data_IF_289702305179
#
_entry.id   IF_289702305179
#
_cell.length_a   1.000
_cell.length_b   1.000
_cell.length_c   1.000
_cell.angle_alpha   90.00
_cell.angle_beta   90.00
_cell.angle_gamma   90.00
#
_symmetry.space_group_name_H-M   'P 1'
#
loop_
_entity.id
_entity.type
_entity.pdbx_description
1 polymer ?
#
# COMPACT_ATOMS: atom_id res chain seq x y z
N UNK A 1 32.48 -71.23 29.72
CA UNK A 1 31.32 -72.24 29.76
C UNK A 1 30.58 -72.13 28.07
N UNK A 2 31.11 -72.52 26.95
CA UNK A 2 30.58 -73.51 25.92
C UNK A 2 29.21 -72.65 25.18
N UNK A 3 29.58 -72.32 23.93
CA UNK A 3 29.75 -72.82 22.67
C UNK A 3 28.14 -73.58 22.15
N UNK A 4 27.61 -73.30 21.31
CA UNK A 4 27.34 -73.57 20.01
C UNK A 4 26.99 -72.43 18.85
N UNK A 5 27.62 -72.38 17.66
CA UNK A 5 27.08 -72.15 16.41
C UNK A 5 26.25 -73.66 15.95
N UNK A 6 25.83 -72.80 15.13
CA UNK A 6 24.96 -73.92 14.05
C UNK A 6 24.49 -72.52 12.44
N UNK A 7 25.47 -72.96 11.61
CA UNK A 7 24.94 -72.75 10.04
C UNK A 7 24.03 -73.57 9.56
N UNK A 8 23.47 -73.31 8.75
CA UNK A 8 23.34 -74.08 7.42
C UNK A 8 22.40 -73.73 6.36
N UNK A 9 23.19 -72.93 5.21
CA UNK A 9 22.71 -73.21 3.88
C UNK A 9 21.55 -73.23 3.17
N UNK A 10 21.56 -71.57 1.94
CA UNK A 10 20.98 -72.54 0.69
C UNK A 10 19.61 -73.58 0.44
N UNK A 11 18.78 -72.70 -0.41
CA UNK A 11 18.46 -72.93 -1.97
C UNK A 11 17.77 -72.00 -2.32
N UNK A 12 18.22 -71.96 -3.60
CA UNK A 12 17.53 -71.29 -5.00
C UNK A 12 16.27 -72.02 -4.85
N UNK A 13 15.17 -71.45 -5.55
CA UNK A 13 14.30 -71.82 -6.58
C UNK A 13 13.30 -70.70 -7.68
N UNK A 14 14.39 -69.99 -8.18
CA UNK A 14 13.22 -69.71 -9.94
C UNK A 14 11.95 -69.46 -9.56
N UNK A 15 11.78 -68.06 -10.34
CA UNK A 15 10.47 -67.14 -11.34
C UNK A 15 9.15 -67.02 -11.05
N UNK A 16 8.76 -66.31 -10.74
CA UNK A 16 7.31 -65.83 -11.28
C UNK A 16 7.94 -64.46 -11.79
N UNK A 17 7.99 -63.35 -13.21
CA UNK A 17 7.92 -62.57 -13.33
C UNK A 17 6.24 -61.87 -13.57
N UNK A 18 5.81 -61.07 -12.71
CA UNK A 18 4.66 -60.76 -13.03
C UNK A 18 4.60 -58.59 -13.31
N UNK A 19 5.26 -58.50 -14.30
CA UNK A 19 4.78 -57.23 -14.77
C UNK A 19 3.47 -56.33 -14.67
N UNK A 20 3.18 -56.01 -13.17
CA UNK A 20 2.04 -55.13 -13.45
C UNK A 20 2.36 -53.62 -13.66
N UNK A 21 2.01 -53.18 -14.67
CA UNK A 21 1.83 -52.01 -15.39
C UNK A 21 1.01 -50.94 -14.55
N UNK A 22 1.91 -50.02 -13.71
CA UNK A 22 1.06 -49.41 -13.12
C UNK A 22 0.72 -48.56 -13.90
N UNK A 23 -0.56 -48.12 -14.63
CA UNK A 23 -0.74 -46.44 -15.24
C UNK A 23 -0.73 -45.89 -14.55
N UNK A 24 0.17 -44.92 -14.08
CA UNK A 24 0.03 -43.65 -13.33
C UNK A 24 -0.58 -42.56 -13.93
N UNK A 25 -1.89 -42.35 -13.54
CA UNK A 25 -2.91 -41.04 -13.96
C UNK A 25 -2.02 -40.31 -13.57
N UNK A 26 -1.00 -39.65 -14.11
CA UNK A 26 -0.53 -37.79 -13.58
C UNK A 26 -1.77 -37.23 -13.81
N UNK A 27 -2.78 -36.85 -12.93
CA UNK A 27 -3.46 -35.45 -12.90
C UNK A 27 -2.88 -34.72 -12.73
N UNK A 28 -2.34 -33.82 -13.45
CA UNK A 28 -1.80 -32.46 -14.01
C UNK A 28 -3.48 -31.49 -13.70
N UNK A 29 -3.30 -31.60 -12.30
CA UNK A 29 -4.22 -30.17 -12.00
C UNK A 29 -3.58 -29.16 -11.87
N UNK A 30 -3.89 -28.29 -12.47
CA UNK A 30 -3.66 -26.89 -12.66
C UNK A 30 -2.87 -26.10 -12.02
N UNK A 31 -1.35 -26.37 -11.55
CA UNK A 31 -0.58 -25.33 -10.54
C UNK A 31 -0.75 -24.23 -10.98
N UNK A 32 -1.55 -23.41 -10.03
CA UNK A 32 -2.21 -22.44 -9.68
C UNK A 32 -0.78 -21.38 -9.71
N UNK A 33 -0.37 -20.58 -10.81
CA UNK A 33 1.08 -20.05 -10.56
C UNK A 33 0.74 -18.90 -9.78
N UNK A 34 -0.14 -18.65 -9.26
CA UNK A 34 0.12 -17.46 -8.29
C UNK A 34 0.18 -18.20 -6.51
N UNK A 35 0.94 -19.16 -6.50
CA UNK A 35 1.33 -19.61 -5.12
C UNK A 35 3.12 -19.88 -5.45
N UNK A 36 3.65 -19.69 -6.28
CA UNK A 36 5.36 -19.69 -6.04
C UNK A 36 6.03 -18.29 -4.84
N UNK A 37 6.75 -18.78 -4.31
CA UNK A 37 7.31 -17.96 -3.73
C UNK A 37 7.71 -16.89 -4.76
N UNK A 38 7.96 -15.33 -4.78
CA UNK A 38 8.66 -14.27 -5.21
C UNK A 38 10.09 -14.62 -5.60
N UNK A 39 10.56 -15.30 -7.09
CA UNK A 39 11.97 -15.19 -7.09
C UNK A 39 12.47 -13.91 -6.87
N UNK A 40 13.72 -14.57 -5.94
CA UNK A 40 14.41 -13.81 -5.16
C UNK A 40 15.16 -11.96 -5.73
N UNK A 41 14.71 -11.85 -6.80
CA UNK A 41 14.99 -11.08 -7.88
C UNK A 41 13.62 -10.01 -8.09
N UNK A 42 12.48 -9.86 -7.41
CA UNK A 42 11.40 -9.41 -7.71
C UNK A 42 11.04 -7.99 -6.99
N UNK A 43 11.15 -7.26 -7.45
CA UNK A 43 10.61 -5.96 -6.88
C UNK A 43 9.38 -5.55 -6.50
N UNK A 44 8.54 -5.54 -5.33
CA UNK A 44 7.27 -4.94 -5.64
C UNK A 44 7.25 -3.47 -5.49
N UNK A 45 6.88 -2.47 -6.17
CA UNK A 45 6.67 -1.00 -5.72
C UNK A 45 5.20 -0.75 -5.53
N UNK A 46 5.01 -0.03 -4.55
CA UNK A 46 3.73 -0.13 -4.40
C UNK A 46 3.22 1.15 -3.83
N UNK A 47 2.44 1.72 -4.72
CA UNK A 47 2.07 3.21 -4.59
C UNK A 47 0.30 3.92 -4.03
N UNK A 48 0.62 4.17 -3.17
CA UNK A 48 -1.18 4.81 -2.68
C UNK A 48 -1.78 5.62 -3.81
N UNK A 49 -2.79 4.84 -3.76
CA UNK A 49 -4.04 5.72 -4.65
C UNK A 49 -4.89 6.00 -3.63
N UNK A 50 -4.91 7.31 -4.01
CA UNK A 50 -5.86 8.34 -3.33
C UNK A 50 -7.00 8.72 -4.09
N UNK A 51 -8.30 7.94 -3.61
CA UNK A 51 -9.37 7.52 -4.50
C UNK A 51 -10.34 8.85 -4.70
N UNK A 52 -10.12 9.69 -4.71
CA UNK A 52 -10.89 11.18 -4.51
C UNK A 52 -11.31 11.88 -6.03
N UNK A 53 -11.14 11.96 -6.91
CA UNK A 53 -11.08 12.39 -8.30
C UNK A 53 -12.33 11.28 -9.21
N UNK A 54 -13.60 11.58 -8.41
CA UNK A 54 -14.81 10.95 -8.98
C UNK A 54 -16.10 11.22 -7.86
N UNK A 55 -17.53 11.42 -8.49
CA UNK A 55 -18.39 11.73 -7.61
C UNK A 55 -18.59 10.72 -6.62
N UNK A 56 -18.59 10.96 -5.44
CA UNK A 56 -18.98 9.74 -4.18
C UNK A 56 -20.65 10.00 -4.03
N UNK A 57 -21.46 8.73 -4.63
CA UNK A 57 -22.89 8.84 -4.08
C UNK A 57 -23.52 9.00 -3.11
N UNK A 58 -22.26 9.11 -1.89
CA UNK A 58 -22.92 8.79 -0.49
C UNK A 58 -22.99 10.42 -0.08
N UNK A 59 -21.86 11.06 -0.69
CA UNK A 59 -21.20 12.58 0.28
C UNK A 59 -20.88 13.22 -0.89
N UNK A 60 -20.91 12.94 -2.03
CA UNK A 60 -20.45 13.93 -3.20
C UNK A 60 -20.79 15.15 -3.41
N UNK A 61 -21.77 15.09 -2.91
CA UNK A 61 -23.21 16.56 -3.41
C UNK A 61 -22.69 17.35 -2.03
N UNK A 62 -22.49 17.08 -0.98
CA UNK A 62 -22.05 17.43 -0.09
C UNK A 62 -20.81 17.98 -0.12
N UNK A 63 -19.65 17.04 -0.31
CA UNK A 63 -18.08 17.54 -0.81
C UNK A 63 -17.88 18.17 -1.49
N UNK A 64 -18.81 18.05 -2.76
CA UNK A 64 -17.89 18.19 -3.90
C UNK A 64 -18.96 18.35 -5.15
N UNK A 65 -19.45 19.51 -5.10
CA UNK A 65 -21.00 19.64 -5.44
C UNK A 65 -20.86 19.76 -7.23
N UNK A 66 -19.65 19.92 -7.82
CA UNK A 66 -19.21 19.77 -9.36
C UNK A 66 -19.29 18.61 -10.11
N UNK A 67 -19.20 17.56 -8.99
CA UNK A 67 -19.61 15.96 -9.31
C UNK A 67 -17.99 15.41 -9.62
N UNK A 68 -16.97 16.49 -9.80
CA UNK A 68 -15.34 15.94 -10.10
C UNK A 68 -14.45 15.63 -8.99
N UNK A 69 -15.35 15.23 -7.99
CA UNK A 69 -14.28 15.08 -6.48
C UNK A 69 -13.46 16.30 -6.16
N UNK A 70 -12.19 15.27 -5.71
CA UNK A 70 -11.28 16.54 -5.14
C UNK A 70 -10.71 17.35 -6.46
N UNK A 71 -11.00 16.99 -7.22
CA UNK A 71 -10.64 18.34 -8.78
C UNK A 71 -11.30 19.79 -8.61
N UNK A 72 -12.04 19.87 -7.89
CA UNK A 72 -12.91 21.22 -7.54
C UNK A 72 -12.14 21.81 -6.56
N UNK A 73 -11.01 21.27 -5.92
CA UNK A 73 -10.47 22.33 -4.90
C UNK A 73 -8.88 21.80 -5.54
N UNK A 74 -8.06 20.82 -6.53
CA UNK A 74 -6.64 21.09 -6.91
C UNK A 74 -6.93 22.16 -8.31
N UNK A 75 -8.19 22.07 -9.05
CA UNK A 75 -8.12 23.41 -9.76
C UNK A 75 -7.91 24.57 -9.55
N UNK A 76 -8.47 24.96 -8.37
CA UNK A 76 -8.42 26.02 -7.70
C UNK A 76 -7.25 26.46 -6.95
N UNK A 77 -5.88 25.41 -7.24
CA UNK A 77 -4.43 25.81 -6.57
C UNK A 77 -4.26 27.40 -6.88
N UNK A 78 -3.39 28.25 -5.84
CA UNK A 78 -3.04 29.12 -6.78
C UNK A 78 -1.66 29.19 -6.43
N UNK A 79 -0.45 29.99 -7.06
CA UNK A 79 0.66 30.22 -6.68
C UNK A 79 1.13 30.97 -5.36
N UNK A 80 1.57 30.52 -4.25
CA UNK A 80 1.81 31.37 -3.12
C UNK A 80 3.10 32.05 -3.16
N UNK A 81 4.05 32.02 -4.42
CA UNK A 81 5.03 32.86 -4.61
C UNK A 81 5.33 32.68 -6.45
N UNK A 82 6.28 33.27 -6.55
CA UNK A 82 7.05 32.89 -7.91
C UNK A 82 7.58 31.99 -8.20
N UNK A 83 7.41 31.06 -9.13
CA UNK A 83 7.48 29.53 -9.81
C UNK A 83 7.17 28.65 -8.57
N UNK A 84 6.09 29.20 -8.13
CA UNK A 84 5.67 27.76 -7.21
C UNK A 84 4.22 27.15 -8.46
N UNK A 85 4.50 25.77 -8.71
CA UNK A 85 3.76 25.42 -9.79
C UNK A 85 2.11 25.00 -8.96
N UNK A 86 1.33 26.06 -9.82
CA UNK A 86 -0.01 25.56 -8.94
C UNK A 86 -0.96 26.52 -9.83
N UNK A 87 -2.02 25.92 -10.37
CA UNK A 87 -2.76 24.81 -10.14
C UNK A 87 -1.51 22.98 -10.88
N UNK A 88 -1.67 22.33 -9.99
CA UNK A 88 -0.96 20.61 -10.58
C UNK A 88 -1.99 20.43 -11.76
N UNK A 89 -1.54 20.26 -13.14
CA UNK A 89 -2.41 19.64 -14.05
C UNK A 89 -2.00 18.72 -14.53
N UNK A 90 -2.60 17.16 -15.06
CA UNK A 90 -2.03 16.04 -15.10
C UNK A 90 -2.12 16.24 -16.49
N UNK A 91 -0.95 15.26 -16.85
CA UNK A 91 -0.65 14.73 -18.60
C UNK A 91 -2.16 14.59 -19.09
N UNK A 92 -2.71 13.89 -18.54
CA UNK A 92 -4.15 13.22 -19.23
C UNK A 92 -5.52 14.73 -19.03
N UNK A 93 -4.79 15.32 -18.38
CA UNK A 93 -6.39 16.18 -17.81
C UNK A 93 -6.71 15.59 -16.64
N UNK A 94 -7.91 16.17 -16.09
CA UNK A 94 -8.37 16.02 -15.01
C UNK A 94 -9.42 14.89 -15.04
N UNK A 95 -9.59 14.16 -15.26
CA UNK A 95 -9.80 12.34 -15.97
C UNK A 95 -10.81 11.91 -14.34
N UNK A 96 -11.65 11.18 -14.35
CA UNK A 96 -12.25 10.65 -13.49
C UNK A 96 -11.83 9.00 -12.94
N UNK A 97 -11.40 9.12 -12.02
CA UNK A 97 -10.83 7.72 -11.47
C UNK A 97 -11.77 6.26 -10.99
N UNK A 98 -13.03 6.61 -11.27
CA UNK A 98 -13.87 5.40 -11.35
C UNK A 98 -14.54 4.86 -12.60
N UNK A 99 -13.53 5.46 -13.56
CA UNK A 99 -13.69 5.07 -15.44
C UNK A 99 -12.38 4.31 -15.36
N UNK A 100 -13.08 2.72 -15.87
CA UNK A 100 -12.45 2.03 -16.55
C UNK A 100 -11.20 1.93 -17.21
N UNK A 101 -11.41 3.27 -18.38
CA UNK A 101 -10.82 3.40 -19.49
C UNK A 101 -9.20 3.96 -18.73
N UNK A 102 -9.79 5.17 -18.07
CA UNK A 102 -8.80 6.12 -16.88
C UNK A 102 -7.96 4.70 -16.02
N UNK A 103 -8.32 3.93 -15.32
CA UNK A 103 -7.68 2.98 -14.79
C UNK A 103 -6.73 1.59 -15.88
N UNK A 104 -7.22 2.10 -16.87
CA UNK A 104 -6.55 1.32 -17.54
C UNK A 104 -5.72 1.81 -18.50
N UNK A 105 -5.23 3.35 -18.24
CA UNK A 105 -4.00 4.29 -18.58
C UNK A 105 -3.27 4.35 -17.68
N UNK A 106 -3.96 4.17 -16.27
CA UNK A 106 -2.51 4.33 -15.20
C UNK A 106 -2.37 2.95 -14.57
N UNK A 107 -2.30 1.94 -15.12
CA UNK A 107 -1.92 0.65 -14.75
C UNK A 107 -1.15 0.18 -15.89
N UNK A 108 -1.57 0.21 -17.27
CA UNK A 108 -0.15 0.71 -18.08
C UNK A 108 0.80 1.69 -18.45
N UNK A 109 0.62 2.86 -17.99
CA UNK A 109 1.50 3.75 -17.46
C UNK A 109 2.20 3.28 -16.16
N UNK A 110 1.79 3.04 -14.81
CA UNK A 110 2.76 2.17 -13.79
C UNK A 110 3.46 1.15 -14.22
N UNK A 111 2.92 -0.32 -14.77
CA UNK A 111 3.77 -1.30 -15.04
C UNK A 111 4.59 -1.45 -16.04
N UNK A 112 4.62 -0.55 -17.20
CA UNK A 112 5.80 -0.23 -17.76
C UNK A 112 6.93 0.54 -17.29
N UNK A 113 6.91 1.40 -16.27
CA UNK A 113 7.79 1.46 -15.36
C UNK A 113 8.07 1.11 -13.89
N UNK A 114 7.82 -0.28 -13.71
CA UNK A 114 8.01 -1.17 -12.49
C UNK A 114 7.29 -0.44 -11.17
N UNK A 115 6.03 0.22 -11.54
CA UNK A 115 4.91 -0.01 -10.05
C UNK A 115 4.18 -0.91 -10.54
N UNK A 116 4.16 -1.97 -9.98
CA UNK A 116 3.42 -3.14 -10.29
C UNK A 116 2.61 -3.50 -8.79
N UNK A 117 2.02 -2.64 -7.86
CA UNK A 117 1.05 -3.06 -6.69
C UNK A 117 0.44 -1.38 -6.62
N UNK A 118 -0.86 -1.05 -6.49
CA UNK A 118 -1.51 -0.51 -6.22
C UNK A 118 -2.04 -0.74 -4.40
N UNK A 119 -1.94 0.70 -3.85
CA UNK A 119 -2.14 0.58 -2.65
C UNK A 119 -3.75 1.43 -2.36
N UNK A 120 -4.76 0.60 -2.38
CA UNK A 120 -6.16 2.16 -2.39
C UNK A 120 -6.13 1.87 -0.90
N UNK A 121 -6.31 3.93 -0.71
CA UNK A 121 -6.80 4.40 0.57
C UNK A 121 -8.32 3.82 0.91
N UNK A 122 -8.67 3.06 1.59
CA UNK A 122 -9.53 2.47 2.23
C UNK A 122 -10.16 2.78 2.75
N UNK A 123 -11.96 3.55 2.84
CA UNK A 123 -12.35 4.57 4.09
C UNK A 123 -13.71 3.54 4.53
N UNK A 124 -14.12 3.83 5.62
CA UNK A 124 -15.50 3.31 6.37
C UNK A 124 -16.01 4.41 7.18
N UNK A 125 -16.90 5.20 6.56
CA UNK A 125 -17.22 6.37 7.57
C UNK A 125 -18.61 6.35 7.64
N UNK A 126 -19.43 6.79 8.39
CA UNK A 126 -20.84 6.82 9.06
C UNK A 126 -21.76 5.58 8.60
N UNK A 127 -21.22 4.53 9.42
CA UNK A 127 -21.45 3.06 8.63
C UNK A 127 -21.96 2.74 7.37
N UNK A 128 -20.82 3.04 6.95
CA UNK A 128 -20.62 2.57 5.27
C UNK A 128 -19.23 3.14 4.90
N UNK A 129 -18.93 2.46 3.47
CA UNK A 129 -17.80 2.39 2.62
C UNK A 129 -17.53 4.23 1.59
N UNK A 130 -16.89 4.63 2.14
CA UNK A 130 -16.29 6.30 1.71
C UNK A 130 -15.97 6.19 -0.24
N UNK A 131 -15.86 6.21 -1.01
CA UNK A 131 -14.54 6.96 -2.41
C UNK A 131 -14.75 5.26 -3.02
N UNK A 132 -15.25 4.10 -2.58
CA UNK A 132 -15.32 2.76 -3.46
C UNK A 132 -14.77 2.46 -4.71
N UNK A 133 -15.76 4.01 -5.51
CA UNK A 133 -15.75 4.04 -6.66
C UNK A 133 -14.36 3.80 -7.58
N UNK A 134 -13.53 4.43 -7.55
CA UNK A 134 -12.25 4.52 -7.95
C UNK A 134 -11.81 2.96 -7.89
N UNK A 135 -11.95 1.74 -6.63
CA UNK A 135 -11.46 0.49 -6.91
C UNK A 135 -12.81 0.08 -7.57
N UNK A 136 -13.96 -0.23 -7.11
CA UNK A 136 -14.91 -0.69 -8.07
C UNK A 136 -15.63 -0.38 -8.87
N UNK A 137 -15.22 0.34 -9.59
CA UNK A 137 -16.11 0.57 -10.80
C UNK A 137 -14.79 0.96 -11.56
N UNK A 138 -13.99 1.45 -11.38
CA UNK A 138 -12.40 1.80 -12.30
C UNK A 138 -11.53 0.68 -12.06
N UNK A 139 -10.62 0.83 -11.13
CA UNK A 139 -9.74 -0.52 -11.23
C UNK A 139 -10.49 -2.09 -11.53
N UNK A 140 -11.29 -2.48 -10.58
CA UNK A 140 -11.67 -3.84 -10.73
C UNK A 140 -12.57 -4.37 -12.17
N UNK A 141 -13.21 -2.91 -12.75
CA UNK A 141 -13.39 -3.08 -14.16
C UNK A 141 -12.36 -2.92 -15.72
N UNK A 142 -11.24 -2.19 -14.86
CA UNK A 142 -10.34 -2.06 -15.90
C UNK A 142 -9.72 -3.65 -16.92
N UNK A 143 -9.62 -3.57 -17.75
CA UNK A 143 -9.50 -4.87 -19.05
C UNK A 143 -7.86 -5.41 -18.70
N UNK A 144 -7.54 -4.49 -18.56
CA UNK A 144 -5.74 -5.03 -18.22
C UNK A 144 -5.41 -5.01 -16.49
N UNK A 145 -6.54 -5.04 -15.55
CA UNK A 145 -6.22 -5.18 -14.35
C UNK A 145 -5.35 -6.43 -14.07
N UNK A 146 -5.20 -7.35 -14.83
CA UNK A 146 -4.34 -8.48 -14.64
C UNK A 146 -2.88 -7.94 -14.40
N UNK A 147 -2.54 -7.21 -14.87
CA UNK A 147 -1.17 -6.77 -14.99
C UNK A 147 -0.75 -5.62 -13.58
N UNK A 148 -1.65 -5.87 -13.13
CA UNK A 148 -1.55 -4.76 -11.34
C UNK A 148 -1.86 -5.78 -10.56
N UNK A 149 -0.90 -5.65 -9.24
CA UNK A 149 -1.35 -6.34 -7.71
C UNK A 149 -2.30 -5.08 -7.29
N UNK A 150 -3.09 -5.48 -6.34
CA UNK A 150 -3.27 -4.25 -5.26
C UNK A 150 -3.61 -5.17 -3.62
N UNK A 151 -3.53 -4.12 -2.99
CA UNK A 151 -4.31 -4.40 -1.47
C UNK A 151 -4.39 -3.15 -0.93
N UNK A 152 -5.32 -3.51 0.39
CA UNK A 152 -5.51 -2.45 1.19
C UNK A 152 -5.14 -1.52 2.07
N UNK A 153 -5.50 -0.42 2.48
CA UNK A 153 -4.89 0.43 3.55
C UNK A 153 -6.10 1.37 4.02
N UNK A 154 -6.67 0.36 5.07
CA UNK A 154 -7.90 1.57 5.80
C UNK A 154 -7.54 2.26 6.76
N UNK A 155 -7.75 3.33 5.68
CA UNK A 155 -7.29 4.95 6.36
C UNK A 155 -8.27 5.54 7.86
N UNK A 156 -8.06 4.94 8.78
CA UNK A 156 -9.10 4.84 9.83
C UNK A 156 -8.83 6.32 10.91
N UNK A 157 -8.54 7.16 10.23
CA UNK A 157 -8.28 8.21 10.67
C UNK A 157 -9.60 9.07 10.84
N UNK A 158 -9.41 10.24 12.09
CA UNK A 158 -10.60 11.16 11.52
C UNK A 158 -10.28 12.01 11.16
N UNK A 159 -11.49 12.61 10.51
CA UNK A 159 -11.67 13.80 9.48
C UNK A 159 -12.14 14.60 9.92
N UNK A 160 -11.82 15.78 9.25
CA UNK A 160 -12.33 17.44 9.69
C UNK A 160 -12.81 17.71 8.56
N UNK A 161 -13.52 18.79 8.34
CA UNK A 161 -14.68 19.65 7.47
C UNK A 161 -13.72 20.42 6.48
N UNK A 162 -12.89 20.77 7.15
CA UNK A 162 -11.98 21.70 6.08
C UNK A 162 -11.06 20.71 5.27
N UNK A 163 -10.48 20.20 5.42
CA UNK A 163 -9.79 18.70 4.71
C UNK A 163 -10.17 18.28 4.10
N UNK A 164 -11.75 17.93 3.57
CA UNK A 164 -12.35 17.77 2.59
C UNK A 164 -12.31 18.54 1.13
N UNK A 165 -13.27 19.84 2.05
CA UNK A 165 -13.29 21.14 1.20
C UNK A 165 -13.31 22.25 1.83
N UNK A 166 -11.79 22.94 2.01
CA UNK A 166 -12.07 24.53 2.36
C UNK A 166 -12.77 25.60 1.66
N UNK A 167 -13.11 25.58 0.83
CA UNK A 167 -14.05 26.30 -0.05
C UNK A 167 -15.25 26.30 0.34
N UNK A 168 -15.84 25.00 1.02
CA UNK A 168 -16.84 24.77 1.58
C UNK A 168 -17.24 25.07 3.10
N UNK A 169 -16.36 24.50 3.73
CA UNK A 169 -16.07 24.78 4.87
C UNK A 169 -15.50 26.04 5.45
N UNK A 170 -14.63 26.70 4.85
CA UNK A 170 -13.69 27.11 5.18
C UNK A 170 -12.92 27.04 6.08
N UNK A 171 -12.66 27.44 7.91
CA UNK A 171 -11.85 27.26 8.81
C UNK A 171 -12.39 26.04 9.45
N UNK A 172 -13.30 25.71 9.62
CA UNK A 172 -14.21 24.70 10.26
C UNK A 172 -13.27 23.70 10.67
N UNK A 173 -12.49 23.14 11.81
CA UNK A 173 -11.79 22.01 12.11
C UNK A 173 -12.70 21.32 12.91
N UNK A 174 -14.14 21.44 12.96
CA UNK A 174 -14.80 20.51 13.89
C UNK A 174 -14.21 19.01 12.51
N UNK A 175 -14.51 17.43 13.83
CA UNK A 175 -14.80 16.67 13.27
C UNK A 175 -15.91 16.03 12.85
N UNK A 176 -15.74 15.70 11.37
CA UNK A 176 -16.55 15.18 10.28
C UNK A 176 -17.43 13.74 10.57
N UNK A 177 -16.15 12.68 10.72
CA UNK A 177 -16.72 11.37 10.62
C UNK A 177 -15.19 11.06 12.23
N UNK A 178 -15.37 9.98 12.50
CA UNK A 178 -14.61 9.35 13.51
C UNK A 178 -14.18 8.22 12.37
N UNK A 179 -12.42 7.68 12.51
CA UNK A 179 -11.93 6.56 11.84
C UNK A 179 -12.23 5.67 13.10
N UNK A 180 -12.64 5.60 14.12
CA UNK A 180 -13.11 4.39 14.94
C UNK A 180 -14.27 4.30 14.45
N UNK A 181 -14.67 2.87 14.77
CA UNK A 181 -15.97 1.92 14.40
C UNK A 181 -15.89 0.85 15.81
N UNK A 182 -17.77 0.56 15.78
CA UNK A 182 -17.91 -0.23 16.58
C UNK A 182 -17.73 -1.78 16.33
N UNK A 183 -18.22 -2.93 16.97
CA UNK A 183 -17.75 -3.91 16.62
C UNK A 183 -18.89 -4.67 15.79
N UNK A 184 -20.08 -4.46 15.60
CA UNK A 184 -20.91 -4.30 14.36
C UNK A 184 -20.17 -3.62 12.76
N UNK A 185 -19.98 -2.95 12.98
CA UNK A 185 -19.31 -2.17 11.70
C UNK A 185 -18.01 -2.67 11.23
N UNK A 186 -17.11 -3.20 12.09
CA UNK A 186 -16.06 -3.96 12.05
C UNK A 186 -16.07 -5.29 11.52
N UNK A 187 -17.17 -6.07 11.87
CA UNK A 187 -17.61 -7.20 11.35
C UNK A 187 -18.35 -7.18 10.11
N UNK A 188 -18.72 -5.94 9.81
CA UNK A 188 -19.18 -6.10 8.18
C UNK A 188 -17.92 -5.24 7.36
N UNK A 189 -16.92 -4.78 7.93
CA UNK A 189 -15.85 -4.64 7.05
C UNK A 189 -15.02 -5.37 6.81
N UNK A 190 -14.99 -6.43 7.70
CA UNK A 190 -14.29 -7.73 7.82
C UNK A 190 -14.81 -7.97 6.76
N UNK A 191 -16.30 -8.86 6.94
CA UNK A 191 -17.06 -9.61 5.57
C UNK A 191 -17.19 -9.05 4.27
N UNK A 192 -16.89 -7.58 4.26
CA UNK A 192 -16.87 -6.74 2.92
C UNK A 192 -15.43 -7.21 2.45
N UNK A 193 -14.54 -6.79 2.79
CA UNK A 193 -13.06 -6.99 2.73
C UNK A 193 -13.08 -8.62 2.12
N UNK A 194 -12.92 -9.17 2.66
CA UNK A 194 -12.92 -10.80 2.41
C UNK A 194 -13.69 -11.29 1.25
N UNK A 195 -15.25 -10.55 1.12
CA UNK A 195 -15.52 -11.33 0.00
C UNK A 195 -15.33 -10.90 -0.86
N UNK A 196 -15.21 -9.45 -1.17
CA UNK A 196 -15.12 -8.40 -2.56
C UNK A 196 -13.91 -8.24 -2.70
N UNK A 197 -12.88 -8.22 -2.13
CA UNK A 197 -11.61 -7.98 -2.09
C UNK A 197 -10.34 -9.01 -2.22
N UNK A 198 -10.36 -9.80 -0.98
CA UNK A 198 -8.78 -10.78 -0.90
C UNK A 198 -9.57 -11.84 -1.82
N UNK A 199 -10.63 -12.03 -2.20
CA UNK A 199 -11.28 -13.11 -3.32
C UNK A 199 -10.84 -12.85 -4.95
N UNK A 200 -10.06 -11.57 -4.95
CA UNK A 200 -9.90 -11.09 -6.18
C UNK A 200 -8.33 -11.41 -6.80
N UNK A 201 -8.28 -12.35 -7.85
CA UNK A 201 -7.12 -12.44 -8.40
C UNK A 201 -5.27 -11.54 -8.15
N UNK A 202 -5.89 -11.06 -8.62
CA UNK A 202 -4.58 -10.13 -8.60
C UNK A 202 -4.41 -9.25 -7.08
N UNK A 203 -5.63 -9.20 -5.59
CA UNK A 203 -5.13 -8.72 -4.78
C UNK A 203 -3.61 -9.58 -4.08
N UNK A 204 -2.98 -8.83 -3.69
CA UNK A 204 -1.61 -8.79 -3.06
C UNK A 204 -1.84 -9.96 -1.87
N UNK A 205 -0.90 -10.30 -2.04
CA UNK A 205 -0.33 -11.41 -0.85
C UNK A 205 1.22 -12.07 -0.76
N UNK A 206 1.44 -12.17 0.78
CA UNK A 206 2.79 -12.56 1.06
C UNK A 206 2.41 -14.11 1.79
N UNK A 207 3.21 -14.38 1.44
CA UNK A 207 3.13 -16.18 1.60
C UNK A 207 1.80 -16.80 1.36
N UNK A 208 1.18 -16.37 0.57
CA UNK A 208 -0.46 -16.73 0.43
C UNK A 208 -1.29 -15.81 1.51
N UNK A 209 -1.08 -15.59 2.14
CA UNK A 209 -1.89 -14.18 3.33
C UNK A 209 -2.18 -13.28 2.61
N UNK A 210 -3.53 -12.74 2.26
CA UNK A 210 -3.75 -11.32 1.65
C UNK A 210 -3.39 -10.49 2.91
N UNK A 211 -2.88 -9.57 2.50
CA UNK A 211 -2.18 -7.81 3.05
C UNK A 211 -3.47 -7.13 3.23
N UNK A 212 -3.50 -6.70 4.77
CA UNK A 212 -4.23 -5.96 4.89
C UNK A 212 -3.60 -4.50 5.49
N UNK A 213 -3.78 -3.55 5.20
CA UNK A 213 -2.93 -1.94 5.91
C UNK A 213 -3.84 -1.60 6.67
N UNK A 214 -3.47 -1.02 8.24
CA UNK A 214 -4.37 -0.30 8.97
C UNK A 214 -3.51 1.27 9.04
N UNK A 215 -4.28 2.23 8.38
CA UNK A 215 -3.49 3.58 8.89
C UNK A 215 -3.20 4.08 9.99
N UNK A 216 -3.95 3.99 11.43
CA UNK A 216 -4.21 4.49 12.78
C UNK A 216 -4.18 3.43 13.67
N UNK A 217 -3.51 2.99 14.22
CA UNK A 217 -3.35 2.08 15.75
C UNK A 217 -4.54 2.62 16.92
N UNK A 218 -3.95 4.11 16.96
CA UNK A 218 -5.13 4.45 17.88
C UNK A 218 -6.20 4.44 17.91
N UNK A 219 -6.46 4.86 16.40
CA UNK A 219 -7.99 4.94 16.27
C UNK A 219 -9.13 3.23 16.09
N UNK A 220 -7.75 2.65 15.86
CA UNK A 220 -8.15 1.21 16.09
C UNK A 220 -8.08 0.45 17.34
N UNK A 221 -7.24 0.87 18.03
CA UNK A 221 -7.63 0.79 19.43
C UNK A 221 -8.91 1.78 20.20
N UNK A 222 -9.43 2.77 19.93
CA UNK A 222 -10.23 3.50 20.01
C UNK A 222 -11.79 2.98 19.96
N UNK A 223 -11.64 1.94 18.58
CA UNK A 223 -12.66 1.37 17.81
C UNK A 223 -12.74 0.26 19.04
N UNK A 224 -12.39 -0.40 19.86
CA UNK A 224 -12.68 -1.30 20.85
C UNK A 224 -12.55 -1.15 22.09
N UNK A 225 -11.85 -0.08 22.64
CA UNK A 225 -11.68 1.00 23.86
C UNK A 225 -10.65 0.20 24.75
N UNK A 226 -10.03 -0.98 24.43
CA UNK A 226 -9.15 -1.63 25.05
C UNK A 226 -8.09 -2.26 24.47
N UNK A 227 -6.63 -2.23 24.68
CA UNK A 227 -5.72 -3.28 23.42
C UNK A 227 -6.19 -4.50 23.53
N UNK A 228 -6.81 -5.16 24.72
CA UNK A 228 -7.24 -6.60 24.37
C UNK A 228 -8.24 -7.05 23.70
N UNK A 229 -9.01 -6.15 23.79
CA UNK A 229 -10.30 -6.38 23.05
C UNK A 229 -9.80 -5.82 21.50
N UNK A 230 -9.13 -4.43 21.05
CA UNK A 230 -8.46 -4.57 19.49
C UNK A 230 -7.68 -5.89 19.14
N UNK A 231 -6.95 -6.71 20.23
CA UNK A 231 -6.68 -8.34 19.86
C UNK A 231 -7.57 -9.00 19.60
N UNK A 232 -8.82 -9.53 20.29
CA UNK A 232 -9.89 -9.87 19.75
C UNK A 232 -10.12 -9.89 18.64
N UNK A 233 -10.64 -8.51 18.24
CA UNK A 233 -10.69 -8.26 17.06
C UNK A 233 -9.86 -8.64 15.96
N UNK A 234 -8.72 -8.19 15.52
CA UNK A 234 -7.64 -8.67 15.02
C UNK A 234 -7.69 -10.01 14.98
N UNK A 235 -8.25 -10.71 15.48
CA UNK A 235 -7.75 -12.48 16.38
C UNK A 235 -9.11 -12.89 15.37
N UNK A 236 -10.34 -12.15 15.36
CA UNK A 236 -11.19 -12.38 14.20
C UNK A 236 -11.48 -12.39 13.44
N UNK A 237 -10.58 -11.24 12.43
CA UNK A 237 -10.32 -10.85 11.19
C UNK A 237 -9.66 -12.11 10.80
N UNK A 238 -8.63 -12.36 11.76
CA UNK A 238 -7.43 -13.88 11.05
C UNK A 238 -8.40 -14.87 10.80
N UNK A 239 -9.42 -15.08 12.16
CA UNK A 239 -10.26 -16.39 11.65
C UNK A 239 -11.15 -16.37 10.40
N UNK A 240 -12.18 -15.12 10.31
CA UNK A 240 -12.53 -14.95 9.17
C UNK A 240 -11.97 -15.06 7.75
N UNK A 241 -10.10 -14.62 7.54
CA UNK A 241 -9.79 -14.95 6.47
C UNK A 241 -9.11 -16.22 6.35
N UNK A 242 -8.87 -17.13 7.67
CA UNK A 242 -8.92 -18.62 7.24
C UNK A 242 -9.89 -19.69 7.15
N UNK A 243 -11.05 -19.03 7.42
CA UNK A 243 -12.55 -19.87 7.15
C UNK A 243 -12.91 -19.57 5.68
N UNK A 244 -12.57 -17.93 5.08
CA UNK A 244 -12.48 -17.96 3.70
C UNK A 244 -11.38 -18.53 3.07
N UNK A 245 -10.53 -19.68 3.05
CA UNK A 245 -9.56 -20.43 2.62
C UNK A 245 -7.80 -19.98 2.42
N UNK A 246 -7.79 -18.50 3.28
CA UNK A 246 -6.64 -18.36 3.06
C UNK A 246 -5.95 -18.91 4.51
N UNK A 247 -4.35 -19.03 4.37
CA UNK A 247 -3.23 -19.39 5.53
C UNK A 247 -4.04 -18.53 6.59
N UNK A 248 -3.24 -17.26 6.84
CA UNK A 248 -3.61 -16.05 7.47
C UNK A 248 -4.14 -14.70 7.16
N UNK A 249 -4.01 -13.46 8.04
CA UNK A 249 -4.47 -12.50 7.38
C UNK A 249 -2.39 -12.00 7.32
N UNK A 250 -1.98 -11.50 6.46
CA UNK A 250 -1.01 -10.54 6.64
C UNK A 250 -1.41 -9.05 7.10
N UNK A 251 -1.37 -8.55 8.59
CA UNK A 251 -1.38 -6.99 8.77
C UNK A 251 -0.34 -6.82 8.64
N UNK A 252 -0.54 -5.59 7.83
CA UNK A 252 0.26 -4.03 8.26
C UNK A 252 -0.06 -2.95 8.62
N UNK A 253 0.86 -2.31 9.17
CA UNK A 253 0.60 -1.23 10.01
C UNK A 253 1.40 -0.11 9.44
N UNK A 254 1.19 1.13 9.52
CA UNK A 254 1.42 2.55 9.10
C UNK A 254 1.79 3.00 10.70
N UNK A 255 3.15 3.71 10.71
CA UNK A 255 3.54 3.81 11.79
C UNK A 255 4.60 5.34 11.49
N UNK A 256 4.07 6.53 12.20
CA UNK A 256 4.70 7.90 12.15
C UNK A 256 5.69 7.88 13.05
N UNK A 257 5.73 7.21 14.39
CA UNK A 257 6.28 7.72 15.36
C UNK A 257 7.48 7.13 15.32
N UNK A 258 8.69 7.56 16.08
CA UNK A 258 9.76 6.83 16.27
C UNK A 258 9.82 6.19 16.94
N UNK A 259 10.78 4.53 16.73
CA UNK A 259 10.39 3.29 17.12
C UNK A 259 10.95 3.77 18.62
N UNK A 260 9.95 2.53 19.49
CA UNK A 260 10.61 2.80 21.10
C UNK A 260 10.14 1.10 21.49
N UNK A 261 10.30 1.00 22.76
CA UNK A 261 10.59 -0.59 22.95
C UNK A 261 8.57 -0.59 23.96
N UNK A 262 7.99 0.25 24.11
CA UNK A 262 6.61 -0.25 24.40
C UNK A 262 5.73 -0.06 22.94
N UNK A 263 6.21 1.03 22.03
CA UNK A 263 5.04 0.74 20.65
C UNK A 263 5.42 -0.83 20.16
N UNK A 264 6.66 -1.06 19.86
CA UNK A 264 6.98 -2.18 19.53
C UNK A 264 6.26 -3.82 19.98
N UNK A 265 6.43 -3.79 21.13
CA UNK A 265 5.71 -4.67 22.13
C UNK A 265 4.19 -4.45 22.08
N UNK A 266 3.89 -3.21 21.79
CA UNK A 266 2.29 -3.59 21.03
C UNK A 266 1.72 -3.91 19.74
N UNK A 267 2.61 -3.24 18.92
CA UNK A 267 2.45 -4.21 17.55
C UNK A 267 2.82 -5.72 17.96
N UNK A 268 3.55 -5.91 18.32
CA UNK A 268 3.76 -7.69 18.51
C UNK A 268 2.55 -8.57 18.81
N UNK A 269 2.52 -7.41 20.09
CA UNK A 269 0.88 -8.33 21.26
C UNK A 269 -0.12 -8.24 20.47
N UNK A 270 -0.42 -7.08 19.62
CA UNK A 270 -1.42 -7.31 18.48
C UNK A 270 -1.31 -8.04 17.12
N UNK A 271 -0.03 -8.90 17.07
CA UNK A 271 0.23 -9.65 16.05
C UNK A 271 0.08 -8.85 14.69
N UNK A 272 0.98 -7.79 14.44
CA UNK A 272 1.55 -7.17 13.77
C UNK A 272 2.42 -7.88 12.80
N UNK A 273 2.33 -8.35 11.62
CA UNK A 273 3.12 -8.68 10.53
C UNK A 273 4.08 -8.07 9.66
N UNK A 274 4.10 -6.42 9.64
CA UNK A 274 4.96 -5.69 8.78
C UNK A 274 3.95 -4.23 8.96
N UNK A 275 5.55 -3.36 9.24
CA UNK A 275 5.39 -2.13 9.26
C UNK A 275 5.51 -1.29 7.89
N UNK A 276 5.24 -0.23 8.03
CA UNK A 276 5.38 0.75 6.58
C UNK A 276 5.15 2.34 6.71
N UNK A 277 5.31 2.91 6.34
CA UNK A 277 4.87 4.57 6.32
C UNK A 277 4.08 4.85 5.24
N UNK A 278 2.66 5.75 5.46
CA UNK A 278 2.33 6.41 4.54
C UNK A 278 2.71 7.30 3.37
N UNK A 279 3.84 8.34 4.52
CA UNK A 279 5.14 8.80 3.43
C UNK A 279 5.80 9.13 4.55
N UNK A 280 6.76 10.17 4.76
CA UNK A 280 7.92 10.47 5.86
C UNK A 280 7.65 10.87 7.09
N UNK A 281 6.52 11.29 7.05
CA UNK A 281 6.32 12.20 8.15
C UNK A 281 6.93 13.47 8.99
N UNK A 282 6.82 13.79 9.94
CA UNK A 282 8.40 14.08 10.77
C UNK A 282 7.24 15.50 10.70
N UNK A 283 8.42 16.11 10.55
CA UNK A 283 8.70 18.14 10.60
C UNK A 283 8.62 17.60 9.16
N UNK A 284 8.02 18.51 8.31
CA UNK A 284 8.08 18.99 6.81
C UNK A 284 9.23 20.20 6.29
N UNK A 285 10.28 20.46 6.16
CA UNK A 285 11.22 21.11 6.69
C UNK A 285 10.87 21.57 4.60
N UNK A 286 10.98 22.50 4.25
CA UNK A 286 10.35 23.11 2.88
C UNK A 286 11.84 22.42 1.96
N UNK A 287 13.04 21.85 2.13
CA UNK A 287 13.93 21.43 1.49
C UNK A 287 13.55 19.94 1.44
N UNK A 288 13.25 19.60 0.11
CA UNK A 288 13.13 18.18 0.48
C UNK A 288 14.15 17.24 0.48
N UNK A 289 15.33 17.53 -0.26
CA UNK A 289 16.63 16.72 0.37
C UNK A 289 16.74 16.17 2.14
N UNK A 290 16.80 17.84 2.33
CA UNK A 290 16.29 17.42 4.20
C UNK A 290 15.58 16.63 4.55
N UNK A 291 14.30 16.55 4.10
CA UNK A 291 12.82 16.27 4.51
C UNK A 291 13.28 14.50 4.36
N UNK A 292 14.14 14.25 3.18
CA UNK A 292 14.28 12.63 2.96
C UNK A 292 15.58 12.44 3.85
N UNK A 293 16.53 12.83 4.24
CA UNK A 293 17.81 12.51 4.46
C UNK A 293 17.17 12.46 5.98
N UNK A 294 16.07 13.16 7.11
CA UNK A 294 15.78 12.99 8.15
C UNK A 294 14.66 11.88 8.50
N UNK A 295 14.26 11.43 6.95
CA UNK A 295 13.40 10.19 6.68
C UNK A 295 14.35 8.71 6.91
N UNK A 296 15.68 8.92 6.34
CA UNK A 296 16.48 8.16 6.43
C UNK A 296 16.75 7.29 7.58
N UNK A 297 17.17 8.56 8.38
CA UNK A 297 17.72 8.69 9.73
C UNK A 297 16.44 7.93 10.76
N UNK A 298 15.98 8.41 10.60
CA UNK A 298 14.34 7.53 11.31
C UNK A 298 14.08 5.95 10.53
N UNK A 299 14.33 6.02 9.70
CA UNK A 299 14.06 4.61 9.06
C UNK A 299 15.53 3.61 9.47
N UNK A 300 16.81 4.08 9.49
CA UNK A 300 17.88 3.17 10.29
C UNK A 300 17.21 2.90 12.01
N UNK A 301 16.64 4.02 12.34
CA UNK A 301 16.52 3.43 13.75
C UNK A 301 15.49 2.69 14.16
N UNK A 302 14.27 2.18 12.62
CA UNK A 302 13.65 1.08 13.08
C UNK A 302 14.17 0.06 12.67
N UNK A 303 15.37 -0.07 11.94
CA UNK A 303 16.50 -1.25 11.17
C UNK A 303 17.23 -1.79 12.54
N UNK A 304 17.66 -0.86 13.64
CA UNK A 304 18.11 -1.21 14.62
C UNK A 304 17.34 -1.45 15.99
N UNK A 305 16.31 -1.49 15.88
CA UNK A 305 14.86 -1.62 17.19
C UNK A 305 13.89 -2.93 16.62
N UNK A 306 13.30 -3.07 15.45
CA UNK A 306 12.73 -3.32 15.08
C UNK A 306 12.99 -5.19 14.72
N UNK A 307 11.57 -5.75 15.48
CA UNK A 307 11.49 -6.94 15.77
C UNK A 307 10.35 -7.78 14.80
N UNK A 308 9.79 -6.46 14.10
CA UNK A 308 8.45 -6.58 13.06
C UNK A 308 9.08 -6.22 11.65
N UNK A 309 9.26 -7.19 11.07
CA UNK A 309 9.69 -6.32 9.01
C UNK A 309 8.90 -5.23 8.71
N UNK A 310 9.74 -4.60 8.44
CA UNK A 310 9.81 -3.05 7.81
C UNK A 310 10.08 -2.75 6.49
N UNK A 311 9.13 -2.31 6.17
CA UNK A 311 9.32 -2.01 4.19
C UNK A 311 9.39 -0.84 3.92
N UNK A 312 10.53 -0.31 3.22
CA UNK A 312 10.72 0.92 3.28
C UNK A 312 9.81 2.12 2.31
N UNK A 313 9.68 2.93 2.94
CA UNK A 313 8.56 4.21 1.91
C UNK A 313 9.47 5.17 1.39
N UNK A 314 8.95 5.52 -0.27
CA UNK A 314 9.53 6.89 -0.69
C UNK A 314 8.79 7.76 -1.03
N UNK A 315 8.62 9.26 -0.45
CA UNK A 315 7.98 10.20 -0.68
C UNK A 315 8.47 10.86 -2.17
N UNK A 316 7.47 11.50 -2.86
CA UNK A 316 8.05 12.14 -4.18
C UNK A 316 8.03 13.91 -3.75
N UNK A 317 7.43 14.20 -2.33
CA UNK A 317 7.17 15.46 -1.78
C UNK A 317 5.85 15.89 -1.00
N UNK A 318 5.92 17.30 -0.86
CA UNK A 318 5.12 17.29 -0.12
C UNK A 318 4.29 19.06 -0.73
N UNK A 319 3.25 19.24 -0.98
CA UNK A 319 2.67 21.11 -0.95
C UNK A 319 0.91 20.69 -0.93
N UNK A 320 0.42 21.07 0.09
CA UNK A 320 -0.60 21.10 0.15
C UNK A 320 -1.40 22.11 0.17
N UNK A 321 -0.83 23.15 -0.59
CA UNK A 321 -1.56 24.77 -0.26
C UNK A 321 -2.86 24.55 -1.38
N UNK A 322 -3.53 23.99 -2.00
CA UNK A 322 -5.05 23.97 -2.68
C UNK A 322 -5.70 23.64 -1.53
N UNK A 323 -5.37 22.76 -0.77
CA UNK A 323 -6.32 22.33 0.40
C UNK A 323 -6.68 23.35 1.44
N UNK A 324 -5.11 24.35 1.87
CA UNK A 324 -5.41 25.10 3.06
C UNK A 324 -5.13 26.40 2.12
N UNK A 325 -5.97 26.91 1.06
CA UNK A 325 -5.20 28.18 -0.14
C UNK A 325 -5.26 29.56 1.13
N UNK A 326 -5.59 29.88 2.32
CA UNK A 326 -5.77 30.67 3.37
C UNK A 326 -4.40 30.86 4.23
N UNK A 327 -3.48 29.90 4.48
CA UNK A 327 -2.43 29.22 4.65
C UNK A 327 -1.44 30.26 4.63
N UNK A 328 -0.35 31.25 4.55
CA UNK A 328 0.13 31.91 3.47
C UNK A 328 1.65 31.06 3.34
N UNK A 329 2.97 31.71 2.90
CA UNK A 329 4.03 31.05 3.15
C UNK A 329 4.61 30.00 4.59
N UNK A 330 3.72 30.08 5.40
CA UNK A 330 4.25 29.24 6.39
C UNK A 330 4.00 28.15 6.25
N UNK A 331 3.27 27.20 5.34
CA UNK A 331 2.74 26.05 4.63
C UNK A 331 3.52 25.63 3.72
N UNK A 332 4.81 24.34 3.78
CA UNK A 332 5.46 23.50 3.50
C UNK A 332 5.04 23.51 2.20
N UNK A 333 6.88 24.01 1.20
CA UNK A 333 5.66 23.55 -0.47
C UNK A 333 7.47 23.05 -0.31
N UNK A 334 7.41 21.89 -0.79
CA UNK A 334 9.34 21.51 -1.12
C UNK A 334 9.84 21.78 -2.03
N UNK A 335 10.95 22.29 -2.19
CA UNK A 335 12.06 23.14 -2.76
C UNK A 335 13.24 21.58 -3.42
N UNK A 336 13.79 22.16 -4.55
CA UNK A 336 14.94 20.87 -4.42
C UNK A 336 13.95 19.61 -4.79
N UNK A 337 12.82 19.60 -4.83
CA UNK A 337 11.76 18.49 -5.67
C UNK A 337 12.62 18.41 -6.90
N UNK A 338 12.97 16.88 -7.69
CA UNK A 338 12.87 16.56 -8.85
C UNK A 338 13.20 15.24 -9.24
N UNK A 339 12.54 14.66 -10.27
CA UNK A 339 12.62 13.33 -10.46
C UNK A 339 14.02 12.34 -10.18
N UNK A 340 15.19 13.70 -10.32
CA UNK A 340 16.59 12.65 -10.03
C UNK A 340 16.93 12.32 -8.42
N UNK A 341 16.19 13.80 -7.65
CA UNK A 341 16.08 13.61 -5.97
C UNK A 341 15.40 12.44 -5.61
N UNK A 342 14.23 12.03 -6.07
CA UNK A 342 13.51 10.92 -6.10
C UNK A 342 14.05 10.03 -6.06
N UNK A 343 14.91 9.58 -7.32
CA UNK A 343 15.55 8.50 -7.45
C UNK A 343 16.64 8.14 -6.56
N UNK A 344 17.15 8.92 -6.06
CA UNK A 344 18.05 8.82 -5.12
C UNK A 344 17.68 7.62 -4.36
N UNK A 345 16.20 8.30 -3.36
CA UNK A 345 15.56 7.54 -2.06
C UNK A 345 15.36 6.44 -2.51
N UNK A 346 14.94 6.77 -3.87
CA UNK A 346 14.53 4.89 -3.72
C UNK A 346 15.42 4.32 -4.20
N UNK A 347 16.64 4.79 -4.71
CA UNK A 347 17.89 3.80 -4.84
C UNK A 347 18.13 3.41 -2.85
N UNK A 348 17.97 4.05 -2.20
CA UNK A 348 18.28 2.98 -1.14
C UNK A 348 17.09 2.68 -0.30
N UNK A 349 16.04 3.08 -0.73
CA UNK A 349 15.20 2.14 -0.43
C UNK A 349 15.78 0.27 -0.90
N UNK A 350 15.40 0.58 -2.22
CA UNK A 350 15.55 -0.76 -3.23
C UNK A 350 17.38 -1.52 -2.49
N UNK A 351 18.24 -0.60 -2.06
CA UNK A 351 19.61 -1.29 -1.48
C UNK A 351 19.20 -1.69 -0.01
N UNK A 352 17.63 -1.19 0.89
CA UNK A 352 17.23 -1.28 1.81
C UNK A 352 17.47 -2.94 1.77
N UNK A 353 15.77 -3.18 0.84
CA UNK A 353 15.60 -4.71 -0.01
C UNK A 353 16.40 -5.26 0.30
N UNK A 354 17.54 -5.47 -0.72
CA UNK A 354 18.58 -6.25 -0.89
C UNK A 354 19.77 -6.55 0.10
N UNK A 355 19.55 -5.57 0.93
CA UNK A 355 20.13 -5.93 2.71
C UNK A 355 19.28 -7.12 3.30
N UNK A 356 17.97 -6.92 3.23
CA UNK A 356 17.01 -8.19 3.97
C UNK A 356 16.41 -8.91 3.00
N UNK A 357 17.19 -10.00 2.60
CA UNK A 357 16.70 -11.28 2.12
C UNK A 357 15.60 -12.12 2.59
N UNK A 358 15.37 -11.66 4.05
CA UNK A 358 14.74 -12.61 4.73
C UNK A 358 13.03 -12.25 5.02
N UNK A 359 12.71 -11.33 4.33
CA UNK A 359 10.93 -10.26 3.33
C UNK A 359 11.38 -10.01 2.25
N UNK A 360 9.98 -9.94 1.90
CA UNK A 360 9.97 -9.36 0.54
C UNK A 360 10.36 -8.38 0.05
N UNK A 361 10.94 -7.64 -1.02
CA UNK A 361 11.49 -6.79 -1.77
C UNK A 361 10.25 -5.88 -2.01
N UNK A 362 9.72 -5.40 -1.30
CA UNK A 362 8.73 -4.65 -1.46
C UNK A 362 8.89 -3.10 -0.74
N UNK A 363 8.80 -1.50 -1.31
CA UNK A 363 8.99 -0.58 -1.47
C UNK A 363 7.53 0.38 -1.70
N UNK A 364 6.87 0.86 -0.81
CA UNK A 364 5.83 1.80 -0.35
C UNK A 364 6.09 3.15 -1.30
N UNK A 365 5.41 3.60 -2.05
CA UNK A 365 5.77 5.10 -2.59
C UNK A 365 4.43 6.14 -2.03
N UNK A 366 4.51 7.12 -1.75
CA UNK A 366 3.74 8.12 -1.71
C UNK A 366 3.55 8.76 -2.60
N UNK A 367 2.99 9.29 -3.85
CA UNK A 367 2.00 8.05 -4.07
C UNK A 367 1.62 7.87 -5.23
N UNK A 368 0.45 7.03 -6.08
CA UNK A 368 0.12 7.19 -7.44
C UNK A 368 -0.11 8.44 -7.80
N UNK A 369 -0.90 9.15 -7.03
CA UNK A 369 -1.97 10.43 -7.28
C UNK A 369 -2.10 11.33 -6.40
N UNK A 370 -1.52 11.56 -5.12
CA UNK A 370 -2.23 12.30 -3.67
C UNK A 370 -1.68 13.81 -4.74
N UNK A 371 -2.74 14.38 -5.41
CA UNK A 371 -2.20 15.66 -5.68
C UNK A 371 -2.23 16.97 -4.86
N UNK A 372 -3.10 16.65 -4.27
CA UNK A 372 -3.37 17.76 -2.92
C UNK A 372 -2.64 18.02 -2.22
N UNK A 373 -2.06 17.01 -1.78
CA UNK A 373 -0.47 16.91 -0.84
C UNK A 373 1.29 17.17 -1.67
N UNK A 374 0.36 17.03 -2.83
CA UNK A 374 1.73 17.43 -3.81
C UNK A 374 2.66 16.02 -4.13
N UNK A 375 2.48 14.86 -3.63
CA UNK A 375 3.31 13.66 -3.45
C UNK A 375 2.62 12.52 -4.50
N UNK A 376 2.90 12.67 -5.94
CA UNK A 376 2.18 11.75 -6.77
C UNK A 376 3.20 11.57 -8.36
N UNK A 377 3.05 10.54 -8.83
CA UNK A 377 3.89 10.18 -9.69
C UNK A 377 2.88 9.76 -11.19
N UNK A 378 1.76 10.11 -11.00
CA UNK A 378 0.56 10.24 -12.33
C UNK A 378 1.17 11.35 -12.84
N UNK A 379 1.81 11.28 -14.58
CA UNK A 379 2.03 12.14 -14.96
C UNK A 379 1.63 13.48 -14.83
N UNK A 380 2.08 14.08 -15.26
CA UNK A 380 1.81 15.80 -15.18
C UNK A 380 3.01 16.88 -16.20
N UNK A 381 2.01 17.71 -16.79
CA UNK A 381 2.42 18.98 -17.45
C UNK A 381 3.87 19.20 -16.94
N UNK A 382 4.42 19.33 -15.93
CA UNK A 382 5.51 19.78 -15.44
C UNK A 382 6.61 19.08 -15.26
N UNK A 383 6.61 17.88 -15.35
CA UNK A 383 7.62 16.23 -15.13
C UNK A 383 7.37 15.58 -16.46
N UNK A 384 6.25 15.33 -17.20
CA UNK A 384 5.62 13.99 -17.90
C UNK A 384 5.62 13.03 -17.00
N UNK A 385 6.36 11.94 -17.92
CA UNK A 385 6.85 10.71 -16.84
C UNK A 385 8.33 10.90 -16.62
N UNK A 386 8.77 11.57 -16.03
CA UNK A 386 9.87 11.76 -15.36
C UNK A 386 10.28 11.24 -14.24
N UNK A 387 8.89 11.11 -12.99
CA UNK A 387 8.97 10.50 -11.74
C UNK A 387 8.98 8.70 -12.70
N UNK A 388 8.03 8.19 -12.95
CA UNK A 388 7.93 7.08 -13.81
C UNK A 388 9.29 6.18 -14.32
N UNK A 389 9.90 7.08 -14.97
CA UNK A 389 11.02 6.83 -15.76
C UNK A 389 12.50 6.43 -14.38
N UNK A 390 12.08 7.45 -13.52
CA UNK A 390 12.97 7.25 -12.66
C UNK A 390 13.25 6.08 -11.81
N UNK A 391 11.66 5.68 -11.42
CA UNK A 391 11.42 4.30 -11.01
C UNK A 391 11.90 3.01 -11.68
N UNK A 392 11.70 3.47 -12.93
CA UNK A 392 12.15 1.85 -14.06
C UNK A 392 13.54 2.05 -13.79
N UNK A 393 14.19 3.28 -14.09
CA UNK A 393 15.60 2.82 -14.24
C UNK A 393 16.41 2.56 -12.86
N UNK A 394 15.80 2.91 -11.37
CA UNK A 394 16.10 2.49 -10.26
C UNK A 394 16.08 0.73 -9.99
N UNK A 395 14.94 0.46 -10.58
CA UNK A 395 14.19 -1.09 -10.68
C UNK A 395 15.21 -1.69 -11.14
N UNK A 396 15.12 -1.49 -12.64
CA UNK A 396 15.93 -1.87 -13.47
C UNK A 396 17.19 -2.10 -13.68
N UNK A 397 17.98 -1.73 -12.32
CA UNK A 397 19.45 -1.49 -11.63
C UNK A 397 20.47 -0.40 -12.91
N UNK A 398 19.58 0.59 -13.45
CA UNK A 398 19.94 1.56 -14.77
C UNK A 398 20.32 2.93 -14.12
N UNK A 399 20.10 2.96 -12.37
CA UNK A 399 20.56 4.15 -11.96
C UNK A 399 21.73 4.41 -11.60
N UNK A 400 22.07 5.44 -11.90
CA UNK A 400 23.59 5.79 -11.43
C UNK A 400 23.69 7.16 -11.34
N UNK A 401 23.87 7.46 -9.86
CA UNK A 401 24.21 9.21 -9.39
C UNK A 401 25.59 9.50 -9.81
N UNK A 402 26.20 8.77 -10.33
CA UNK A 402 27.57 9.72 -10.68
C UNK A 402 27.21 10.46 -12.42
N UNK A 403 25.91 10.16 -12.74
CA UNK A 403 25.80 10.38 -13.84
C UNK A 403 24.66 11.91 -14.17
N UNK A 404 24.05 12.25 -12.81
CA UNK A 404 23.36 13.38 -12.71
C UNK A 404 23.87 14.42 -11.64
#
# INVERSE_FOLDING_TARGET
MTMNLFQFNFNFQRLAIFAFVIAMFSCNSPVDKNNEKPEKDEYYVAAYVWPSCHHDERFGDMLWPEGTGEWEIIKKGTPRFEGHYQPKVPLWGYELDDDPEVMEKWIDAATDHGVNVFIFDWYWFDEGPFLESSLNNGFLKAKNRDKMQFYLMWANHDVRRNYWNVHKFSDDTSIMWEGAVDWDNFKIIVDRVIKKYFSQPNYFKIDGCPVYSVFSIYNLIKSFGTFEETRKAIDYFREQTKKAGFPDLHLQMIVFESPNQKLQQNLEALGVNSLTKYNWGGPHPEDYIRWGTESMERRKQWEETATIPYFPNVSIGWDDSPRFPHKGKEHVVHYNKSPESFAAYLQEAKEYCDEHPEQPNLITVFSWNEWIEGGYLLPDIKYGFNHLKAVKRVIEGEYNPSLE
#
